data_IF_626550366098
#
_entry.id   IF_626550366098
#
_cell.length_a   1.000
_cell.length_b   1.000
_cell.length_c   1.000
_cell.angle_alpha   90.00
_cell.angle_beta   90.00
_cell.angle_gamma   90.00
#
_symmetry.space_group_name_H-M   'P 1'
#
loop_
_entity.id
_entity.type
_entity.pdbx_description
1 polymer ?
#
# COMPACT_ATOMS: atom_id res chain seq x y z
N UNK A 1 53.13 -30.01 8.74
CA UNK A 1 52.65 -29.13 9.80
C UNK A 1 52.06 -28.41 8.92
N UNK A 2 50.54 -27.76 8.98
CA UNK A 2 49.67 -27.60 9.83
C UNK A 2 48.96 -27.03 9.35
N UNK A 3 47.34 -27.64 9.13
CA UNK A 3 46.29 -27.72 9.42
C UNK A 3 45.41 -26.14 9.32
N UNK A 4 44.60 -26.18 8.49
CA UNK A 4 42.84 -25.58 8.56
C UNK A 4 42.48 -24.61 7.31
N UNK A 5 41.50 -24.94 7.22
CA UNK A 5 39.93 -25.45 6.89
C UNK A 5 39.42 -24.03 6.61
N UNK A 6 38.71 -24.23 6.08
CA UNK A 6 37.14 -23.69 5.85
C UNK A 6 36.83 -22.08 5.38
N UNK A 7 36.41 -21.77 4.62
CA UNK A 7 35.50 -20.33 3.90
C UNK A 7 34.67 -20.50 3.10
N UNK A 8 33.70 -21.14 3.20
CA UNK A 8 32.62 -21.70 2.36
C UNK A 8 31.99 -20.35 1.71
N UNK A 9 32.06 -19.32 1.45
CA UNK A 9 31.05 -18.35 1.32
C UNK A 9 29.79 -18.97 0.32
N UNK A 10 29.14 -19.33 1.22
CA UNK A 10 27.78 -19.57 1.32
C UNK A 10 26.87 -18.09 0.82
N UNK A 11 26.92 -17.88 -0.31
CA UNK A 11 26.02 -16.59 -0.55
C UNK A 11 24.70 -17.10 -0.14
N UNK A 12 23.57 -16.32 1.06
CA UNK A 12 22.67 -16.45 1.48
C UNK A 12 21.61 -16.46 0.10
N UNK A 13 20.93 -17.29 -0.38
CA UNK A 13 20.32 -17.20 -1.49
C UNK A 13 19.24 -15.97 -1.34
N UNK A 14 19.26 -15.20 -2.38
CA UNK A 14 17.94 -14.17 -2.11
C UNK A 14 17.05 -14.81 -2.12
N UNK A 15 16.71 -15.15 -0.85
CA UNK A 15 14.84 -15.25 -0.40
C UNK A 15 14.35 -13.98 -1.31
N UNK A 16 13.25 -14.36 -2.19
CA UNK A 16 12.54 -13.89 -2.18
C UNK A 16 11.87 -13.29 -1.15
N UNK A 17 11.27 -12.52 -0.39
CA UNK A 17 10.44 -12.41 0.57
C UNK A 17 9.19 -12.04 -0.26
N UNK A 18 8.47 -12.77 -0.72
CA UNK A 18 6.99 -12.49 -1.11
C UNK A 18 6.59 -11.91 -0.17
N UNK A 19 6.18 -10.44 -0.33
CA UNK A 19 5.81 -9.25 0.47
C UNK A 19 4.73 -9.83 1.29
N UNK A 20 5.42 -10.86 2.64
CA UNK A 20 4.00 -10.89 3.45
C UNK A 20 3.40 -9.51 3.85
N UNK A 21 1.91 -9.80 3.05
CA UNK A 21 1.03 -8.67 3.63
C UNK A 21 0.81 -7.98 5.03
N UNK A 22 1.12 -7.11 5.38
CA UNK A 22 2.01 -6.84 6.95
C UNK A 22 0.05 -6.25 7.40
N UNK A 23 -0.89 -6.61 6.39
CA UNK A 23 -2.24 -6.10 6.65
C UNK A 23 -2.87 -7.64 7.17
N UNK A 24 -2.12 -8.59 7.50
CA UNK A 24 -2.58 -9.68 8.56
C UNK A 24 -3.33 -10.77 6.85
N UNK A 25 -4.02 -11.85 7.60
CA UNK A 25 -5.04 -12.93 6.47
C UNK A 25 -6.69 -12.46 6.44
N UNK A 26 -6.31 -12.67 5.18
CA UNK A 26 -7.97 -12.18 4.95
C UNK A 26 -8.00 -12.11 3.26
N UNK A 27 -9.05 -11.62 2.20
CA UNK A 27 -9.40 -11.81 1.32
C UNK A 27 -8.63 -10.39 0.86
N UNK A 28 -8.02 -10.15 0.16
CA UNK A 28 -6.71 -9.26 -0.29
C UNK A 28 -7.48 -7.63 -1.14
N UNK A 29 -8.62 -7.91 -1.62
CA UNK A 29 -9.30 -6.92 -2.14
C UNK A 29 -10.08 -5.79 -1.06
N UNK A 30 -10.68 -6.76 0.00
CA UNK A 30 -11.58 -5.95 1.40
C UNK A 30 -10.06 -5.79 2.32
N UNK A 31 -8.75 -6.62 2.23
CA UNK A 31 -7.85 -5.86 2.68
C UNK A 31 -7.60 -4.33 2.58
N UNK A 32 -6.97 -4.29 1.33
CA UNK A 32 -6.94 -3.13 -0.01
C UNK A 32 -7.69 -2.46 0.34
N UNK A 33 -9.27 -2.22 0.64
CA UNK A 33 -10.13 -1.16 0.66
C UNK A 33 -10.37 -0.76 1.86
N UNK A 34 -9.66 -1.53 2.61
CA UNK A 34 -9.85 -0.87 4.69
C UNK A 34 -8.45 0.20 4.34
N UNK A 35 -7.67 -0.18 4.30
CA UNK A 35 -6.19 0.24 4.41
C UNK A 35 -6.11 1.38 3.15
N UNK A 36 -6.64 1.49 1.78
CA UNK A 36 -6.90 2.97 1.11
C UNK A 36 -7.96 3.92 1.72
N UNK A 37 -9.20 3.18 2.50
CA UNK A 37 -9.92 4.30 3.31
C UNK A 37 -9.28 4.78 4.63
N UNK A 38 -8.13 4.32 5.02
CA UNK A 38 -7.46 4.90 6.49
C UNK A 38 -6.31 6.06 5.60
N UNK A 39 -5.57 5.31 3.88
CA UNK A 39 -4.49 6.63 3.92
C UNK A 39 -5.20 7.65 2.99
N UNK A 40 -6.69 7.70 2.43
CA UNK A 40 -7.27 8.65 2.19
C UNK A 40 -7.48 9.30 3.06
N UNK A 41 -7.96 9.01 4.20
CA UNK A 41 -8.10 10.48 5.46
C UNK A 41 -6.93 10.76 6.39
N UNK A 42 -5.88 9.73 5.79
CA UNK A 42 -4.52 10.43 6.70
C UNK A 42 -3.81 11.13 5.42
N UNK A 43 -4.20 10.92 4.34
CA UNK A 43 -3.59 12.29 3.29
C UNK A 43 -4.25 13.65 3.60
N UNK A 44 -5.84 13.27 3.83
CA UNK A 44 -6.24 14.70 3.77
C UNK A 44 -5.88 15.34 5.02
N UNK A 45 -5.66 14.67 6.39
CA UNK A 45 -5.29 15.40 7.17
C UNK A 45 -4.34 15.97 7.22
N UNK A 46 -2.91 15.59 6.98
CA UNK A 46 -2.16 15.99 6.04
C UNK A 46 -1.63 16.80 5.75
N UNK A 47 -2.60 17.31 4.82
CA UNK A 47 -2.58 18.20 3.71
C UNK A 47 -2.91 19.66 4.40
N UNK A 48 -4.00 19.11 5.17
CA UNK A 48 -4.68 20.26 5.97
C UNK A 48 -4.07 20.63 7.10
N UNK A 49 -3.17 20.00 7.95
CA UNK A 49 -2.24 19.91 8.91
C UNK A 49 -0.73 20.91 8.49
N UNK A 50 -0.33 20.21 7.06
CA UNK A 50 1.29 20.67 6.43
C UNK A 50 0.87 20.99 4.74
N UNK A 51 0.22 22.55 4.76
CA UNK A 51 -0.26 23.54 3.63
C UNK A 51 0.83 24.08 2.96
N UNK A 52 2.01 24.30 3.47
CA UNK A 52 2.85 24.93 2.84
C UNK A 52 4.40 23.67 2.71
N UNK A 53 3.75 23.06 1.07
CA UNK A 53 4.73 21.63 0.98
C UNK A 53 6.34 21.91 0.37
N UNK A 54 6.49 23.73 0.52
CA UNK A 54 7.37 24.08 0.05
C UNK A 54 8.46 25.07 1.50
N UNK A 55 7.92 24.44 2.90
CA UNK A 55 8.13 25.15 3.75
C UNK A 55 9.17 23.91 4.55
N UNK A 56 10.45 23.60 4.91
CA UNK A 56 11.30 22.60 4.94
C UNK A 56 11.17 22.32 6.31
N UNK A 57 11.01 23.02 7.13
CA UNK A 57 10.52 22.88 8.73
C UNK A 57 9.17 21.98 8.84
N UNK A 58 8.08 22.20 8.10
CA UNK A 58 6.77 21.97 8.42
C UNK A 58 6.93 20.64 7.21
N UNK A 59 7.53 20.11 6.17
CA UNK A 59 8.26 18.86 5.87
C UNK A 59 8.92 18.07 6.44
N UNK A 60 9.75 18.74 7.80
CA UNK A 60 10.58 17.78 8.44
C UNK A 60 9.61 17.36 9.22
N UNK A 61 8.55 17.63 9.88
CA UNK A 61 7.85 17.81 10.83
C UNK A 61 6.75 16.30 10.19
N UNK A 62 6.67 17.20 9.28
CA UNK A 62 5.40 15.52 8.34
C UNK A 62 5.76 14.72 8.08
N UNK A 63 6.87 14.46 7.78
CA UNK A 63 8.20 13.38 7.35
C UNK A 63 8.27 12.51 9.13
N UNK A 64 8.29 13.34 9.81
CA UNK A 64 8.82 12.47 11.64
C UNK A 64 7.74 11.96 12.45
N UNK A 65 6.41 12.86 11.90
CA UNK A 65 4.88 12.15 12.21
C UNK A 65 4.07 11.60 11.24
N UNK A 66 4.44 11.37 10.09
CA UNK A 66 3.77 10.76 8.98
C UNK A 66 4.80 9.64 8.13
N UNK A 67 5.59 9.50 8.35
CA UNK A 67 6.52 8.21 7.27
C UNK A 67 5.99 6.93 7.51
N UNK A 68 5.81 7.16 8.72
CA UNK A 68 5.64 5.51 8.96
C UNK A 68 4.42 5.01 8.33
N UNK A 69 3.26 6.08 7.68
CA UNK A 69 1.79 5.58 7.16
C UNK A 69 2.91 5.49 5.60
N UNK A 70 3.35 5.29 5.05
CA UNK A 70 4.35 5.31 3.64
C UNK A 70 4.85 3.65 3.83
N UNK A 71 4.83 2.88 5.10
CA UNK A 71 5.34 2.02 5.36
C UNK A 71 3.90 0.76 5.04
N UNK A 72 2.99 1.17 5.52
CA UNK A 72 1.67 0.55 5.26
C UNK A 72 1.11 0.76 3.96
N UNK A 73 1.10 1.80 3.24
CA UNK A 73 0.60 1.97 2.02
C UNK A 73 1.36 0.87 1.07
N UNK A 74 2.82 0.74 0.85
CA UNK A 74 3.80 -0.11 0.29
C UNK A 74 3.46 -1.53 0.69
N UNK A 75 3.18 -1.89 2.10
CA UNK A 75 2.52 -2.92 2.15
C UNK A 75 1.30 -3.62 1.79
N UNK A 76 -0.14 -2.64 1.64
CA UNK A 76 -1.09 -2.46 0.60
C UNK A 76 -0.67 -2.83 -1.06
N UNK A 77 0.28 -1.91 -1.64
CA UNK A 77 0.57 -2.19 -2.59
C UNK A 77 0.93 -3.82 -2.99
N UNK A 78 1.68 -4.10 -2.10
CA UNK A 78 1.95 -5.80 -2.02
C UNK A 78 0.74 -6.58 -1.95
N UNK A 79 -0.43 -6.13 -0.81
CA UNK A 79 -1.09 -7.19 -0.66
C UNK A 79 -1.77 -6.87 -2.20
N UNK A 80 -2.28 -5.71 -2.57
CA UNK A 80 -2.58 -5.75 -4.15
C UNK A 80 -2.54 -6.85 -5.23
N UNK A 81 -1.38 -6.90 -4.77
CA UNK A 81 -0.52 -8.06 -5.99
C UNK A 81 -0.87 -9.03 -5.62
N UNK A 82 -1.56 -9.59 -4.72
CA UNK A 82 -1.99 -10.86 -4.15
C UNK A 82 -3.42 -10.89 -4.84
N UNK A 83 -4.14 -10.35 -5.61
CA UNK A 83 -5.49 -10.81 -6.09
C UNK A 83 -5.53 -11.53 -7.51
N UNK A 84 -6.41 -12.55 -7.38
CA UNK A 84 -6.37 -13.23 -8.46
C UNK A 84 -6.33 -13.08 -9.71
N UNK A 85 -7.39 -12.39 -10.44
CA UNK A 85 -8.08 -11.51 -11.05
C UNK A 85 -6.65 -10.59 -11.74
N UNK A 86 -6.28 -10.83 -13.26
CA UNK A 86 -4.79 -10.13 -13.69
C UNK A 86 -5.25 -8.62 -13.96
N UNK A 87 -6.57 -8.29 -14.41
CA UNK A 87 -7.33 -6.84 -14.85
C UNK A 87 -7.51 -6.27 -13.62
N UNK A 88 -8.15 -6.69 -12.70
CA UNK A 88 -8.56 -6.47 -11.75
C UNK A 88 -7.24 -5.95 -10.36
N UNK A 89 -6.51 -6.53 -11.01
CA UNK A 89 -5.26 -6.72 -9.65
C UNK A 89 -4.39 -5.31 -10.27
N UNK A 90 -4.40 -5.15 -11.72
CA UNK A 90 -3.40 -4.70 -12.03
C UNK A 90 -3.81 -2.77 -11.74
N UNK A 91 -5.44 -2.85 -11.66
CA UNK A 91 -6.43 -1.40 -11.59
C UNK A 91 -6.16 -1.30 -10.08
N UNK A 92 -6.27 -1.96 -9.12
CA UNK A 92 -5.85 -1.86 -7.89
C UNK A 92 -4.93 -1.76 -7.30
N UNK A 93 -3.95 -2.35 -7.76
CA UNK A 93 -2.08 -1.81 -7.81
C UNK A 93 -2.27 -0.18 -8.16
N UNK A 94 -2.79 0.49 -9.26
CA UNK A 94 -2.64 1.58 -9.76
C UNK A 94 -3.39 2.40 -8.69
N UNK A 95 -4.75 1.85 -8.12
CA UNK A 95 -5.40 2.65 -7.18
C UNK A 95 -4.61 2.70 -6.16
N UNK A 96 -4.36 1.99 -5.56
CA UNK A 96 -2.80 1.62 -4.45
C UNK A 96 -1.88 2.79 -4.37
N UNK A 97 -1.41 3.23 -5.34
CA UNK A 97 -0.27 4.14 -6.09
C UNK A 97 -1.23 5.50 -5.58
N UNK A 98 -2.09 5.66 -6.28
CA UNK A 98 -2.67 6.66 -6.04
C UNK A 98 -2.96 7.32 -4.13
N UNK A 99 -3.36 6.24 -3.40
CA UNK A 99 -3.73 6.54 -2.03
C UNK A 99 -1.93 6.21 -1.77
N UNK A 100 -1.29 6.22 -1.67
CA UNK A 100 0.31 5.76 -1.51
C UNK A 100 0.70 7.81 -1.59
N UNK A 101 0.12 8.02 -2.90
CA UNK A 101 0.72 9.63 -2.99
C UNK A 101 -0.17 10.60 -2.72
N UNK A 102 -1.16 10.34 -2.36
CA UNK A 102 -2.25 11.24 -1.55
C UNK A 102 -1.69 11.28 0.17
N UNK A 103 -1.26 9.94 0.52
CA UNK A 103 -0.83 9.52 2.16
C UNK A 103 0.70 10.66 2.29
N UNK A 104 1.23 11.24 1.09
CA UNK A 104 2.86 11.57 1.12
C UNK A 104 2.95 12.78 1.30
N UNK A 105 3.89 13.42 2.54
CA UNK A 105 4.39 14.31 2.49
C UNK A 105 4.36 15.22 1.73
N UNK A 106 5.33 15.06 0.50
CA UNK A 106 5.40 15.72 -0.16
C UNK A 106 4.93 15.84 -1.65
N UNK A 107 3.69 15.94 -1.51
CA UNK A 107 2.80 15.54 -2.88
C UNK A 107 1.55 16.28 -2.70
N UNK A 108 0.87 17.37 -3.39
CA UNK A 108 0.05 18.35 -3.04
C UNK A 108 -0.99 17.58 -3.13
N UNK A 109 -2.30 18.16 -2.66
CA UNK A 109 -3.58 17.41 -1.92
C UNK A 109 -4.51 16.93 -3.20
N UNK A 110 -3.97 17.64 -4.10
CA UNK A 110 -4.95 16.76 -5.95
C UNK A 110 -4.60 15.68 -5.75
N UNK A 111 -3.20 14.82 -5.09
CA UNK A 111 -3.24 13.45 -5.49
C UNK A 111 -3.91 11.98 -4.95
N UNK A 112 -4.72 13.25 -3.81
CA UNK A 112 -6.75 12.57 -3.40
C UNK A 112 -7.45 12.81 -3.81
N UNK A 113 -7.36 13.02 -5.21
CA UNK A 113 -8.54 13.59 -6.01
C UNK A 113 -9.41 12.20 -6.45
N UNK A 114 -8.58 11.81 -7.00
CA UNK A 114 -8.71 10.02 -7.57
C UNK A 114 -8.95 8.65 -7.05
N UNK A 115 -8.55 9.10 -5.29
CA UNK A 115 -8.67 8.13 -4.34
C UNK A 115 -9.89 7.58 -4.05
N UNK A 116 -11.07 8.54 -3.99
CA UNK A 116 -12.72 8.30 -3.78
C UNK A 116 -12.98 7.50 -5.09
N UNK A 117 -12.99 7.70 -6.24
CA UNK A 117 -13.31 7.14 -7.71
C UNK A 117 -13.20 5.56 -7.31
N UNK A 118 -11.42 5.58 -6.93
CA UNK A 118 -10.61 4.50 -6.88
C UNK A 118 -11.19 3.48 -6.13
N UNK A 119 -11.60 3.87 -4.47
CA UNK A 119 -12.38 3.20 -3.63
C UNK A 119 -13.60 3.06 -3.73
N UNK A 120 -14.52 3.01 -4.97
CA UNK A 120 -16.19 2.61 -5.51
C UNK A 120 -15.39 1.92 -6.35
N UNK A 121 -14.69 1.91 -6.99
CA UNK A 121 -14.10 0.69 -8.04
C UNK A 121 -14.00 -0.47 -7.04
N UNK A 122 -13.27 -0.57 -6.05
CA UNK A 122 -12.57 -1.07 -5.41
C UNK A 122 -14.14 -2.36 -4.57
N UNK A 123 -15.02 -1.10 -3.69
CA UNK A 123 -16.10 -1.64 -3.17
C UNK A 123 -16.90 -2.52 -4.42
N UNK A 124 -17.24 -1.69 -5.61
CA UNK A 124 -18.51 -2.77 -6.53
C UNK A 124 -17.49 -4.06 -6.76
N UNK A 125 -16.53 -4.33 -6.77
CA UNK A 125 -15.54 -5.52 -7.07
C UNK A 125 -15.33 -6.48 -6.06
N UNK A 126 -15.67 -6.19 -4.62
CA UNK A 126 -16.29 -6.55 -3.76
C UNK A 126 -17.27 -7.35 -3.83
N UNK A 127 -18.39 -6.36 -3.99
CA UNK A 127 -20.37 -6.61 -3.74
C UNK A 127 -19.99 -7.86 -5.11
N UNK A 128 -19.35 -7.81 -6.18
CA UNK A 128 -19.43 -8.56 -7.55
C UNK A 128 -18.97 -10.03 -7.26
N UNK A 129 -17.92 -9.87 -6.28
CA UNK A 129 -17.40 -11.26 -5.82
C UNK A 129 -18.51 -11.81 -5.00
N UNK A 130 -18.99 -11.34 -3.73
CA UNK A 130 -19.80 -11.76 -2.68
C UNK A 130 -20.88 -12.33 -3.56
N UNK A 131 -21.79 -11.35 -4.71
CA UNK A 131 -23.00 -11.86 -5.56
C UNK A 131 -22.76 -13.40 -6.30
N UNK A 132 -21.58 -13.24 -6.66
CA UNK A 132 -20.82 -14.49 -7.59
C UNK A 132 -20.56 -16.23 -6.82
N UNK A 133 -20.15 -15.30 -5.28
CA UNK A 133 -19.90 -16.76 -4.34
C UNK A 133 -21.43 -17.11 -4.00
N UNK A 134 -22.36 -16.48 -3.41
CA UNK A 134 -23.66 -16.54 -3.26
C UNK A 134 -24.63 -17.22 -4.49
N UNK A 135 -24.50 -17.16 -5.66
CA UNK A 135 -25.43 -17.74 -7.05
C UNK A 135 -25.01 -19.06 -7.24
N UNK A 136 -23.64 -19.63 -7.08
CA UNK A 136 -23.12 -20.72 -6.55
C UNK A 136 -23.22 -21.73 -5.87
N UNK A 137 -23.95 -21.43 -4.43
CA UNK A 137 -24.44 -22.34 -3.24
C UNK A 137 -25.73 -22.90 -3.91
#
# INVERSE_FOLDING_TARGET
MRYLIIGLLSWPSLLYAGAVSQLGEGDPLKLVYVEMQYLYRAGLEINQKYTNQNDPIQMMQCKGQYDFILTRARSMIGTAGQIKEPLLRDKVIDASWHAYACASCMKPVSNCDPVPENLEMIKNAILEQEEAEHANE
#
